data_IF_660826212245
#
_entry.id   IF_660826212245
#
_cell.length_a   1.000
_cell.length_b   1.000
_cell.length_c   1.000
_cell.angle_alpha   90.00
_cell.angle_beta   90.00
_cell.angle_gamma   90.00
#
_symmetry.space_group_name_H-M   'P 1'
#
loop_
_entity.id
_entity.type
_entity.pdbx_description
1 polymer ?
#
# COMPACT_ATOMS: atom_id res chain seq x y z
N UNK A 1 16.14 18.84 -13.82
CA UNK A 1 14.68 18.32 -15.29
C UNK A 1 13.67 18.28 -14.94
N UNK A 2 12.77 18.65 -15.67
CA UNK A 2 11.24 18.65 -15.69
C UNK A 2 10.65 17.41 -15.68
N UNK A 3 9.95 17.20 -14.57
CA UNK A 3 8.79 15.34 -14.44
C UNK A 3 8.17 15.74 -16.14
N UNK A 4 7.76 14.85 -16.75
CA UNK A 4 7.29 14.88 -17.91
C UNK A 4 5.19 14.82 -17.26
N UNK A 5 4.51 15.22 -17.81
CA UNK A 5 2.95 15.12 -17.50
C UNK A 5 2.69 13.69 -17.49
N UNK A 6 2.01 13.22 -16.45
CA UNK A 6 1.24 12.08 -16.32
C UNK A 6 2.72 11.09 -15.75
N UNK A 7 3.69 11.76 -15.28
CA UNK A 7 4.95 10.84 -14.88
C UNK A 7 5.05 11.78 -13.23
N UNK A 8 3.99 11.76 -12.62
CA UNK A 8 3.99 12.69 -10.96
C UNK A 8 4.38 11.16 -9.88
N UNK A 9 3.55 10.27 -10.33
CA UNK A 9 3.43 9.38 -9.18
C UNK A 9 4.95 8.45 -9.37
N UNK A 10 5.56 8.55 -10.38
CA UNK A 10 6.71 7.77 -10.62
C UNK A 10 7.90 8.65 -9.76
N UNK A 11 7.73 10.00 -9.07
CA UNK A 11 8.58 10.66 -8.73
C UNK A 11 8.01 10.83 -6.92
N UNK A 12 7.15 9.69 -6.84
CA UNK A 12 6.26 10.03 -5.35
C UNK A 12 6.89 9.28 -4.36
N UNK A 13 7.27 9.09 -3.26
CA UNK A 13 8.24 8.64 -2.26
C UNK A 13 7.45 7.15 -1.50
N UNK A 14 6.03 7.68 -1.87
CA UNK A 14 5.02 6.99 -1.05
C UNK A 14 4.53 6.02 -2.08
N UNK A 15 4.22 5.86 -3.17
CA UNK A 15 4.09 5.38 -4.52
C UNK A 15 5.21 4.97 -5.53
N UNK A 16 6.13 4.83 -4.79
CA UNK A 16 7.66 3.90 -5.38
C UNK A 16 7.72 3.09 -3.98
N UNK A 17 7.43 3.10 -2.69
CA UNK A 17 8.15 2.36 -1.69
C UNK A 17 7.14 1.95 -1.12
N UNK A 18 5.96 2.68 -0.73
CA UNK A 18 4.94 1.53 0.29
C UNK A 18 3.21 1.47 0.18
N UNK A 19 2.98 2.63 -1.16
CA UNK A 19 1.60 2.44 -1.29
C UNK A 19 1.18 0.86 -2.07
N UNK A 20 2.09 0.51 -2.65
CA UNK A 20 2.33 -0.74 -3.15
C UNK A 20 2.33 -1.85 -2.26
N UNK A 21 2.81 -2.23 -1.37
CA UNK A 21 2.81 -3.20 0.00
C UNK A 21 1.39 -3.07 0.88
N UNK A 22 1.68 -1.47 0.82
CA UNK A 22 -0.59 -1.40 1.72
C UNK A 22 -1.34 -1.81 1.02
N UNK A 23 -1.40 -1.82 -0.31
CA UNK A 23 -2.34 -2.39 -1.05
C UNK A 23 -2.23 -3.59 -1.14
N UNK A 24 -1.49 -4.52 -1.24
CA UNK A 24 -0.99 -5.70 -1.22
C UNK A 24 -1.92 -6.53 -0.18
N UNK A 25 -1.55 -5.99 1.14
CA UNK A 25 -1.72 -6.07 2.48
C UNK A 25 -2.89 -5.95 2.73
N UNK A 26 -3.77 -5.06 2.57
CA UNK A 26 -5.10 -5.06 2.28
C UNK A 26 -5.89 -5.74 1.57
N UNK A 27 -5.33 -6.29 0.02
CA UNK A 27 -6.21 -7.25 -0.76
C UNK A 27 -6.15 -8.05 -0.10
N UNK A 28 -4.96 -8.96 0.63
CA UNK A 28 -4.95 -10.32 1.30
C UNK A 28 -5.81 -10.44 2.76
N UNK A 29 -5.73 -8.96 3.11
CA UNK A 29 -7.57 -8.96 3.97
C UNK A 29 -8.73 -8.93 3.80
N UNK A 30 -8.65 -8.48 2.96
CA UNK A 30 -9.68 -8.59 2.18
C UNK A 30 -10.66 -9.72 1.63
N UNK A 31 -9.13 -10.97 0.84
CA UNK A 31 -9.45 -11.67 -0.02
C UNK A 31 -10.49 -13.05 1.86
N UNK A 32 -9.49 -12.86 3.09
CA UNK A 32 -9.30 -13.77 4.02
C UNK A 32 -10.73 -13.10 4.89
N UNK A 33 -11.28 -12.01 4.49
CA UNK A 33 -12.70 -11.56 4.82
C UNK A 33 -13.95 -12.02 4.18
N UNK A 34 -13.89 -12.45 2.80
CA UNK A 34 -15.01 -12.90 1.63
C UNK A 34 -14.37 -14.34 1.66
N UNK A 35 -13.65 -14.95 2.08
CA UNK A 35 -13.14 -16.42 2.08
C UNK A 35 -14.38 -16.99 3.75
N UNK A 36 -13.74 -16.12 4.15
CA UNK A 36 -14.55 -16.38 5.98
C UNK A 36 -16.22 -16.40 5.81
N UNK A 37 -16.80 -15.70 4.79
CA UNK A 37 -18.49 -15.21 4.52
C UNK A 37 -18.52 -16.56 3.53
N UNK A 38 -17.74 -16.92 2.72
CA UNK A 38 -18.26 -18.21 1.68
C UNK A 38 -18.23 -19.41 2.48
N UNK A 39 -17.60 -19.32 3.69
CA UNK A 39 -17.43 -20.51 4.68
C UNK A 39 -18.89 -20.67 5.43
N UNK A 40 -18.89 -19.51 6.08
CA UNK A 40 -20.54 -19.23 6.86
C UNK A 40 -21.57 -19.51 5.66
N UNK A 41 -21.35 -19.29 5.08
CA UNK A 41 -22.74 -19.52 4.13
C UNK A 41 -22.93 -21.16 3.19
N UNK A 42 -21.51 -21.57 3.44
CA UNK A 42 -22.03 -22.80 3.01
C UNK A 42 -22.63 -23.62 4.03
N UNK A 43 -22.21 -23.33 5.22
CA UNK A 43 -22.66 -23.76 6.60
C UNK A 43 -23.92 -23.98 7.12
N UNK A 44 -24.38 -22.46 6.44
CA UNK A 44 -26.13 -21.85 6.37
C UNK A 44 -26.94 -22.06 5.44
N UNK A 45 -26.09 -22.42 4.26
CA UNK A 45 -27.25 -23.38 2.81
C UNK A 45 -27.40 -25.07 3.47
N UNK A 46 -26.89 -25.04 4.50
CA UNK A 46 -26.49 -26.42 4.67
C UNK A 46 -28.48 -26.54 5.93
N UNK A 47 -28.15 -25.43 6.29
CA UNK A 47 -29.00 -25.50 7.23
C UNK A 47 -30.32 -24.65 6.55
N UNK A 48 -30.31 -24.08 5.25
CA UNK A 48 -31.41 -23.92 4.36
C UNK A 48 -31.78 -22.45 4.80
N UNK A 49 -31.23 -21.44 5.21
CA UNK A 49 -31.06 -20.31 4.77
C UNK A 49 -30.53 -19.39 4.28
N UNK A 50 -30.91 -17.89 4.15
CA UNK A 50 -30.53 -17.28 2.66
C UNK A 50 -29.43 -16.61 3.20
N UNK A 51 -28.44 -16.30 2.61
CA UNK A 51 -27.26 -15.52 3.25
C UNK A 51 -26.61 -14.82 2.22
N UNK A 52 -26.45 -13.51 2.59
CA UNK A 52 -25.91 -12.73 1.76
C UNK A 52 -24.45 -11.95 2.30
N UNK A 53 -23.71 -11.78 1.31
CA UNK A 53 -22.57 -11.06 1.36
C UNK A 53 -22.31 -9.32 2.47
N UNK A 54 -21.72 -9.30 3.28
CA UNK A 54 -21.74 -8.24 3.86
C UNK A 54 -20.39 -7.45 3.63
N UNK A 55 -20.92 -6.16 3.88
CA UNK A 55 -19.54 -5.24 3.75
C UNK A 55 -19.29 -4.96 4.59
N UNK A 56 -17.61 -5.31 5.11
CA UNK A 56 -16.85 -5.23 6.37
C UNK A 56 -17.29 -3.33 6.82
N UNK A 57 -17.22 -3.43 8.16
CA UNK A 57 -17.72 -2.14 9.21
C UNK A 57 -16.52 -1.33 8.62
N UNK A 58 -17.06 0.01 8.75
CA UNK A 58 -15.94 1.44 9.16
C UNK A 58 -14.37 0.82 9.79
N UNK A 59 -14.81 0.64 11.20
CA UNK A 59 -13.81 -0.24 12.26
C UNK A 59 -12.88 -0.99 11.67
N UNK A 60 -13.57 -1.81 10.83
CA UNK A 60 -12.60 -3.69 10.15
C UNK A 60 -11.66 -2.49 9.39
N UNK A 61 -12.13 -1.41 8.36
CA UNK A 61 -11.25 -1.38 7.40
C UNK A 61 -10.24 -0.35 7.82
N UNK A 62 -10.47 0.38 8.90
CA UNK A 62 -9.48 1.23 9.73
C UNK A 62 -8.06 0.03 10.83
N UNK A 63 -9.16 -0.88 10.90
CA UNK A 63 -7.88 -1.81 11.87
C UNK A 63 -6.82 -2.48 10.64
N UNK A 64 -7.57 -2.93 9.59
CA UNK A 64 -6.61 -3.35 8.20
C UNK A 64 -5.46 -2.44 7.36
N UNK A 65 -6.19 -0.85 7.53
CA UNK A 65 -4.91 0.14 7.48
C UNK A 65 -3.79 0.35 8.71
N UNK A 66 -4.35 0.28 9.85
CA UNK A 66 -3.53 0.23 10.82
C UNK A 66 -2.25 -0.79 10.70
N UNK A 67 -2.79 -2.11 10.61
CA UNK A 67 -2.06 -3.24 10.71
C UNK A 67 -1.06 -3.23 9.49
N UNK A 68 -1.84 -3.50 8.30
CA UNK A 68 -0.58 -3.16 7.34
C UNK A 68 0.61 -1.75 7.36
N UNK A 69 0.18 -0.64 7.98
CA UNK A 69 1.21 0.51 8.34
C UNK A 69 2.13 -0.43 9.11
N UNK A 70 1.76 -1.24 10.61
CA UNK A 70 2.29 -1.50 11.33
C UNK A 70 3.34 -2.61 10.93
N UNK A 71 3.30 -3.40 10.34
CA UNK A 71 3.99 -3.91 9.07
C UNK A 71 5.15 -3.47 7.75
N UNK A 72 4.98 -2.30 8.25
CA UNK A 72 5.90 -1.67 7.00
C UNK A 72 7.34 -1.21 7.84
N UNK A 73 8.24 -1.71 7.27
CA UNK A 73 9.69 -1.71 7.88
C UNK A 73 9.64 0.22 7.99
N UNK A 74 10.71 0.69 9.05
CA UNK A 74 11.20 1.98 8.67
C UNK A 74 12.59 1.92 7.32
N UNK A 75 12.62 1.15 7.00
CA UNK A 75 13.56 0.66 6.01
C UNK A 75 12.99 0.80 4.82
N UNK A 76 11.72 0.42 4.09
CA UNK A 76 10.92 0.72 3.22
C UNK A 76 10.50 2.08 2.77
N UNK A 77 10.02 2.84 4.07
CA UNK A 77 9.42 3.82 3.95
C UNK A 77 11.10 4.71 3.50
N UNK A 78 12.27 4.87 4.60
CA UNK A 78 13.60 5.69 3.53
C UNK A 78 14.08 5.13 2.46
N UNK A 79 13.57 4.16 1.97
CA UNK A 79 14.04 3.65 0.81
C UNK A 79 13.83 4.16 -0.46
N UNK A 80 12.25 5.06 -0.16
CA UNK A 80 11.28 5.28 -1.07
C UNK A 80 12.10 7.07 -0.98
N UNK A 81 12.33 7.63 -0.21
CA UNK A 81 13.15 8.74 -0.22
C UNK A 81 14.86 9.00 -1.27
N UNK A 82 14.86 7.42 -1.44
CA UNK A 82 16.59 7.55 -1.32
C UNK A 82 17.16 7.62 -3.01
N UNK A 83 15.93 7.70 -3.85
CA UNK A 83 16.02 8.02 -5.09
C UNK A 83 15.99 9.66 -5.32
N UNK A 84 15.09 10.63 -4.18
CA UNK A 84 15.02 11.47 -3.99
C UNK A 84 16.21 12.35 -3.61
N UNK A 85 17.19 11.68 -2.79
CA UNK A 85 17.83 12.29 -2.13
C UNK A 85 19.95 11.76 -2.91
N UNK A 86 19.64 11.13 -3.86
CA UNK A 86 20.60 10.85 -4.66
C UNK A 86 20.67 12.06 -5.81
N UNK A 87 19.90 12.76 -6.57
CA UNK A 87 19.41 13.96 -7.14
C UNK A 87 20.12 14.89 -6.38
N UNK A 88 20.15 15.53 -5.17
CA UNK A 88 20.67 16.61 -4.54
C UNK A 88 22.20 16.60 -4.79
N UNK A 89 22.75 15.48 -4.25
CA UNK A 89 24.22 14.89 -4.35
C UNK A 89 25.21 15.83 -5.85
N UNK A 90 24.76 15.23 -6.90
CA UNK A 90 24.89 15.41 -8.15
C UNK A 90 25.05 16.75 -8.31
N UNK A 91 24.20 17.63 -7.85
CA UNK A 91 23.58 18.74 -8.30
C UNK A 91 24.72 19.34 -7.67
N UNK A 92 24.87 19.32 -6.27
CA UNK A 92 25.91 19.84 -5.40
C UNK A 92 27.86 19.76 -5.83
N UNK A 93 27.52 18.24 -6.71
CA UNK A 93 29.06 17.90 -6.64
C UNK A 93 29.60 18.30 -7.76
N UNK A 94 28.33 19.25 -9.08
CA UNK A 94 28.63 19.62 -10.24
C UNK A 94 29.26 21.43 -10.53
N UNK A 95 28.80 21.31 -9.00
CA UNK A 95 29.04 23.10 -8.85
C UNK A 95 30.71 23.26 -8.50
N UNK A 96 30.48 22.12 -7.79
CA UNK A 96 32.20 22.58 -7.29
C UNK A 96 33.97 22.07 -8.15
N UNK A 97 33.23 21.72 -8.97
CA UNK A 97 34.06 21.55 -10.27
C UNK A 97 34.58 22.72 -11.31
N UNK A 98 33.57 23.80 -11.64
CA UNK A 98 33.75 24.81 -12.01
C UNK A 98 34.57 25.63 -10.77
N UNK A 99 35.63 26.05 -10.33
CA UNK A 99 36.19 26.99 -10.19
C UNK A 99 37.90 26.45 -10.04
#
# INVERSE_FOLDING_TARGET
>A
MRVPAGCTGVCQPADVAWNRLMKIRFRERWIAYLERQVEKHEAAMAAAESVKMVAPAREDVAEYVAQAWDELSAYTIANGFKAVLQEGVEDEASQHQIN
#
